data_IF_829853744559
#
_entry.id   IF_829853744559
#
_cell.length_a   1.000
_cell.length_b   1.000
_cell.length_c   1.000
_cell.angle_alpha   90.00
_cell.angle_beta   90.00
_cell.angle_gamma   90.00
#
_symmetry.space_group_name_H-M   'P 1'
#
loop_
_entity.id
_entity.type
_entity.pdbx_description
1 polymer ?
#
# COMPACT_ATOMS: atom_id res chain seq x y z
N UNK A 1 -12.55 -16.19 7.17
CA UNK A 1 -12.02 -15.53 5.95
C UNK A 1 -11.98 -14.40 5.57
N UNK A 2 -13.63 -13.51 5.06
CA UNK A 2 -13.10 -12.47 5.13
C UNK A 2 -12.72 -11.01 6.18
N UNK A 3 -13.32 -11.20 7.44
CA UNK A 3 -12.87 -10.61 8.81
C UNK A 3 -11.22 -10.61 9.05
N UNK A 4 -10.35 -11.14 8.73
CA UNK A 4 -8.95 -11.13 8.92
C UNK A 4 -8.42 -10.08 7.52
N UNK A 5 -9.30 -9.68 6.46
CA UNK A 5 -8.75 -9.00 5.46
C UNK A 5 -9.61 -7.51 6.35
N UNK A 6 -10.58 -6.97 6.33
CA UNK A 6 -11.03 -6.20 7.53
C UNK A 6 -10.34 -5.58 8.10
N UNK A 7 -9.24 -6.49 9.44
CA UNK A 7 -8.55 -6.65 9.88
C UNK A 7 -7.50 -5.60 9.70
N UNK A 8 -6.79 -5.79 8.59
CA UNK A 8 -5.18 -5.32 8.01
C UNK A 8 -5.73 -3.64 7.58
N UNK A 9 -6.83 -3.55 7.22
CA UNK A 9 -7.36 -2.13 7.43
C UNK A 9 -6.97 -0.85 8.36
N UNK A 10 -7.34 -1.45 9.68
CA UNK A 10 -7.15 -0.66 10.97
C UNK A 10 -6.03 -1.49 11.42
N UNK A 11 -4.92 -2.23 11.03
CA UNK A 11 -3.57 -2.93 11.49
C UNK A 11 -2.62 -1.56 11.11
N UNK A 12 -1.89 -1.30 12.52
CA UNK A 12 -1.12 -0.31 12.41
C UNK A 12 -0.20 -0.29 11.59
N UNK A 13 0.69 -1.64 11.18
CA UNK A 13 1.96 -2.18 10.28
C UNK A 13 1.45 -2.18 9.21
N UNK A 14 -0.34 -2.23 8.92
CA UNK A 14 -0.51 -2.03 6.70
C UNK A 14 -0.77 -0.30 6.65
N UNK A 15 -1.57 0.43 7.89
CA UNK A 15 -0.77 1.76 7.28
C UNK A 15 -0.06 2.27 7.27
N UNK A 16 1.31 1.78 8.27
CA UNK A 16 2.59 2.18 8.06
C UNK A 16 3.16 1.95 6.52
N UNK A 17 3.03 0.95 6.33
CA UNK A 17 3.24 0.18 4.82
C UNK A 17 2.76 1.29 4.02
N UNK A 18 1.27 1.56 3.64
CA UNK A 18 0.83 2.56 2.88
C UNK A 18 1.73 3.76 2.60
N UNK A 19 1.88 4.24 3.53
CA UNK A 19 2.36 5.52 4.28
C UNK A 19 3.81 5.50 3.45
N UNK A 20 4.46 4.20 4.09
CA UNK A 20 6.25 4.42 3.51
C UNK A 20 5.95 4.37 1.55
N UNK A 21 4.91 3.55 1.18
CA UNK A 21 4.89 3.55 0.19
C UNK A 21 4.44 4.62 -0.68
N UNK A 22 3.66 5.49 -0.16
CA UNK A 22 3.85 6.88 -0.76
C UNK A 22 4.85 7.74 -0.55
N UNK A 23 6.19 7.39 0.68
CA UNK A 23 7.18 8.30 0.85
C UNK A 23 8.16 7.65 -0.36
N UNK A 24 7.68 6.37 -0.35
CA UNK A 24 8.78 5.60 -1.62
C UNK A 24 8.60 6.41 -2.82
N UNK A 25 7.06 6.28 -3.21
CA UNK A 25 7.07 7.28 -4.71
C UNK A 25 7.08 7.95 -4.82
N UNK A 26 7.61 9.54 -3.66
CA UNK A 26 7.84 10.76 -3.64
C UNK A 26 9.25 10.68 -3.52
N UNK A 27 9.72 10.21 -3.05
CA UNK A 27 11.27 10.40 -2.67
C UNK A 27 12.60 9.72 -3.69
N UNK A 28 11.56 8.59 -4.80
CA UNK A 28 12.20 8.10 -5.73
C UNK A 28 11.36 8.26 -7.14
N UNK A 29 10.36 9.45 -7.04
CA UNK A 29 9.69 9.65 -8.37
C UNK A 29 11.03 9.91 -9.54
N UNK A 30 11.94 10.87 -9.31
CA UNK A 30 12.66 11.05 -9.83
C UNK A 30 14.39 9.75 -10.59
N UNK A 31 14.46 9.23 -9.31
CA UNK A 31 15.08 8.45 -9.79
C UNK A 31 14.50 7.02 -11.04
N UNK A 32 15.59 6.61 -12.36
CA UNK A 32 15.04 6.26 -13.15
C UNK A 32 15.32 4.58 -13.45
N UNK A 33 16.06 4.63 -11.95
CA UNK A 33 16.19 2.72 -12.07
C UNK A 33 14.98 1.95 -12.44
N UNK A 34 15.50 0.72 -12.67
CA UNK A 34 14.29 -0.53 -12.47
C UNK A 34 13.71 -0.75 -11.49
N UNK A 35 14.72 -0.95 -10.56
CA UNK A 35 14.47 -1.48 -9.41
C UNK A 35 12.95 -0.22 -8.72
N UNK A 36 13.49 0.61 -8.39
CA UNK A 36 12.95 2.08 -8.28
C UNK A 36 11.36 1.98 -8.96
N UNK A 37 11.15 1.76 -10.80
CA UNK A 37 10.23 1.33 -11.11
C UNK A 37 9.25 0.06 -10.78
N UNK A 38 10.34 -0.97 -10.30
CA UNK A 38 9.61 -2.48 -9.81
C UNK A 38 8.82 -1.71 -7.90
N UNK A 39 9.56 -1.10 -7.34
CA UNK A 39 8.83 -0.32 -6.46
C UNK A 39 8.03 -0.06 -6.57
N UNK A 40 7.86 1.31 -7.76
CA UNK A 40 6.33 1.86 -7.93
C UNK A 40 5.58 1.02 -8.08
N UNK A 41 5.54 0.02 -8.63
CA UNK A 41 4.31 -1.19 -9.10
C UNK A 41 3.97 -1.65 -8.01
N UNK A 42 4.75 -2.36 -7.25
CA UNK A 42 4.74 -2.82 -5.39
C UNK A 42 3.80 -1.83 -5.00
N UNK A 43 4.19 -0.60 -5.11
CA UNK A 43 3.87 0.52 -3.96
C UNK A 43 2.53 1.09 -4.37
N UNK A 44 1.67 1.10 -5.77
CA UNK A 44 0.89 0.87 -6.11
C UNK A 44 -0.88 -0.18 -5.88
N UNK A 45 0.32 -1.64 -6.06
CA UNK A 45 -0.48 -2.80 -5.58
C UNK A 45 -1.16 -2.94 -4.11
N UNK A 46 -0.21 -2.15 -3.43
CA UNK A 46 -0.49 -1.79 -1.61
C UNK A 46 -1.45 -0.94 -1.51
N UNK A 47 -1.42 -0.22 -2.43
CA UNK A 47 -2.78 0.99 -1.92
C UNK A 47 -4.01 0.27 -2.21
N UNK A 48 -4.05 -0.02 -3.54
CA UNK A 48 -5.19 -0.97 -3.68
C UNK A 48 -5.75 -2.05 -3.08
N UNK A 49 -4.54 -2.92 -2.42
CA UNK A 49 -5.05 -3.55 -1.47
C UNK A 49 -5.51 -3.01 -0.26
N UNK A 50 -5.11 -2.10 0.15
CA UNK A 50 -5.25 -1.21 1.23
C UNK A 50 -6.80 -0.84 1.02
N UNK A 51 -7.07 -0.12 -0.04
CA UNK A 51 -8.46 0.46 -0.56
C UNK A 51 -9.66 -0.57 -0.72
N UNK A 52 -9.42 -1.91 -1.19
CA UNK A 52 -10.16 -3.20 -1.11
C UNK A 52 -10.11 -3.63 0.59
N UNK A 53 -9.32 -3.77 1.29
CA UNK A 53 -9.79 -3.98 2.97
C UNK A 53 -10.18 -2.94 3.36
N UNK A 54 -10.23 -1.51 3.14
CA UNK A 54 -11.10 -0.22 3.82
C UNK A 54 -12.36 -0.57 3.02
N UNK A 55 -12.71 -1.09 2.22
CA UNK A 55 -13.63 -1.18 1.31
C UNK A 55 -14.75 -1.86 2.23
N UNK A 56 -14.15 -3.08 2.43
CA UNK A 56 -14.75 -4.33 3.17
C UNK A 56 -14.85 -4.02 4.51
N UNK A 57 -13.84 -3.29 5.05
CA UNK A 57 -14.25 -2.54 6.45
C UNK A 57 -15.53 -2.08 6.24
N UNK A 58 -15.49 -1.23 5.77
CA UNK A 58 -16.67 0.20 6.31
C UNK A 58 -18.12 -1.01 5.51
N UNK A 59 -18.17 -1.86 4.30
CA UNK A 59 -19.11 -2.58 3.79
C UNK A 59 -19.59 -4.10 4.16
#
# INVERSE_FOLDING_TARGET
MANEFAQLAVSPLYILMVVLSILYLIFLREDKGCITTFGRIASVVYILIYLLALYLFIF
#
